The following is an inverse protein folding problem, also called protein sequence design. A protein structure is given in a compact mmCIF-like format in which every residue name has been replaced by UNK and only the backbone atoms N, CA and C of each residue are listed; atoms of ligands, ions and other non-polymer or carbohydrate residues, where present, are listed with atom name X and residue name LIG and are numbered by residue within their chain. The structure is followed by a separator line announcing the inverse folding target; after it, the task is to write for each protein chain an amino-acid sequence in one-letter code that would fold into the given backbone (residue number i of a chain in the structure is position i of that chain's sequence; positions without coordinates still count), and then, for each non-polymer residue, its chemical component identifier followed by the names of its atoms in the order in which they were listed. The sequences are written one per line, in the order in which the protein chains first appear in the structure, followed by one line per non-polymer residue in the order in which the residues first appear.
data_IF_434958659844
#
_entry.id   IF_434958659844
#
_cell.length_a   1.000
_cell.length_b   1.000
_cell.length_c   1.000
_cell.angle_alpha   90.00
_cell.angle_beta   90.00
_cell.angle_gamma   90.00
#
_symmetry.space_group_name_H-M   'P 1'
#
loop_
_entity.id
_entity.type
_entity.pdbx_description
1 polymer ?
#
# COMPACT_ATOMS: atom_id res chain seq x y z
N UNK A 1 8.64 -43.08 -34.15
CA UNK A 1 9.47 -42.02 -33.27
C UNK A 1 8.77 -40.65 -33.22
N UNK A 2 9.02 -40.91 -31.91
CA UNK A 2 7.60 -39.75 -31.02
C UNK A 2 8.20 -38.10 -31.63
N UNK A 3 7.76 -37.67 -31.95
CA UNK A 3 7.62 -36.41 -31.89
C UNK A 3 7.83 -35.93 -30.34
N UNK A 4 8.79 -35.29 -29.98
CA UNK A 4 8.88 -34.49 -28.42
C UNK A 4 9.42 -33.49 -28.43
N UNK A 5 7.87 -32.92 -28.09
CA UNK A 5 7.76 -31.24 -28.47
C UNK A 5 8.23 -30.74 -26.79
N UNK A 6 9.12 -30.27 -26.41
CA UNK A 6 9.97 -29.57 -25.75
C UNK A 6 9.11 -28.15 -25.39
N UNK A 7 8.53 -27.91 -25.47
CA UNK A 7 8.00 -26.45 -25.32
C UNK A 7 6.89 -26.05 -24.68
N UNK A 8 6.18 -26.71 -24.01
CA UNK A 8 4.84 -26.35 -23.25
C UNK A 8 5.13 -26.19 -21.97
N UNK A 9 6.57 -26.56 -21.51
CA UNK A 9 6.66 -26.25 -20.21
C UNK A 9 7.86 -24.66 -19.88
N UNK A 10 7.62 -23.82 -20.11
CA UNK A 10 7.59 -21.99 -19.58
C UNK A 10 6.62 -22.40 -18.37
N UNK A 11 6.89 -22.71 -17.40
CA UNK A 11 6.92 -22.04 -16.46
C UNK A 11 6.64 -20.71 -16.97
N UNK A 12 5.24 -20.04 -16.52
CA UNK A 12 5.36 -18.34 -16.41
C UNK A 12 5.90 -18.10 -14.79
N UNK A 13 6.13 -17.62 -14.55
CA UNK A 13 7.43 -17.42 -13.77
C UNK A 13 6.04 -16.78 -12.67
N UNK A 14 6.11 -17.96 -11.35
CA UNK A 14 5.11 -17.25 -10.46
C UNK A 14 5.90 -16.11 -9.81
N UNK A 15 4.80 -14.88 -10.22
CA UNK A 15 4.30 -13.78 -9.93
C UNK A 15 3.67 -14.23 -8.59
N UNK A 16 4.58 -14.93 -7.26
CA UNK A 16 4.13 -14.30 -6.08
C UNK A 16 4.30 -12.87 -5.97
N UNK A 17 3.64 -12.37 -6.33
CA UNK A 17 3.50 -10.84 -6.31
C UNK A 17 3.71 -10.33 -4.65
N UNK A 18 4.65 -9.74 -4.49
CA UNK A 18 4.47 -9.16 -2.75
C UNK A 18 3.37 -8.48 -2.81
N UNK A 19 1.97 -9.07 -2.18
CA UNK A 19 0.95 -8.91 -2.30
C UNK A 19 0.73 -7.73 -1.40
N UNK A 20 1.64 -6.43 -1.74
CA UNK A 20 1.45 -5.22 -1.39
C UNK A 20 0.00 -4.44 -1.81
N UNK A 21 -0.93 -4.33 -0.64
CA UNK A 21 -1.57 -3.50 -1.04
C UNK A 21 -2.00 -2.27 -0.61
N UNK A 22 -1.94 -1.46 -1.51
CA UNK A 22 -1.62 0.33 -0.68
C UNK A 22 -3.72 0.75 -1.35
N UNK A 23 -3.85 1.53 0.32
CA UNK A 23 -4.85 2.29 -0.30
C UNK A 23 -5.12 3.42 0.62
N UNK A 24 -5.46 4.31 -0.40
CA UNK A 24 -5.84 6.08 0.26
C UNK A 24 -7.06 5.78 1.16
N UNK A 25 -6.34 6.43 2.66
CA UNK A 25 -7.32 6.83 3.35
C UNK A 25 -7.58 8.10 3.65
N UNK A 26 -8.35 9.08 2.76
CA UNK A 26 -8.24 10.76 3.16
C UNK A 26 -8.64 11.02 4.60
N UNK A 27 -9.69 9.93 5.49
CA UNK A 27 -9.67 10.54 6.40
C UNK A 27 -8.75 11.26 7.92
N UNK A 28 -9.34 11.01 8.89
CA UNK A 28 -8.35 10.66 10.54
C UNK A 28 -8.90 9.33 10.70
N UNK A 29 -7.45 8.98 11.06
CA UNK A 29 -7.26 7.73 11.17
C UNK A 29 -6.74 6.56 12.35
N UNK A 30 -7.93 5.96 13.03
CA UNK A 30 -7.55 5.90 14.85
C UNK A 30 -7.10 4.46 14.95
N UNK A 31 -6.23 4.32 15.68
CA UNK A 31 -6.08 2.92 15.89
C UNK A 31 -6.15 2.82 17.51
N UNK A 32 -7.41 1.73 17.44
CA UNK A 32 -7.88 1.42 18.87
C UNK A 32 -8.67 2.31 19.14
N UNK A 33 -8.74 3.77 18.32
CA UNK A 33 -9.57 4.79 19.18
C UNK A 33 -8.64 6.05 19.80
N UNK A 34 -7.34 5.77 19.11
CA UNK A 34 -5.85 6.57 19.34
C UNK A 34 -5.99 7.46 18.05
N UNK A 35 -6.63 8.59 18.17
CA UNK A 35 -6.24 9.84 16.28
C UNK A 35 -4.71 9.22 16.25
N UNK A 36 -4.36 8.67 15.11
CA UNK A 36 -3.10 8.69 14.73
C UNK A 36 -2.71 9.93 13.99
N UNK A 37 -1.40 10.57 14.26
CA UNK A 37 -1.05 11.52 13.86
C UNK A 37 0.56 11.45 13.24
N UNK A 38 1.38 12.17 12.35
CA UNK A 38 2.16 11.72 11.49
C UNK A 38 3.48 12.50 12.86
N UNK A 39 4.24 11.77 13.22
CA UNK A 39 5.64 12.37 13.95
C UNK A 39 6.22 13.29 13.23
N UNK A 40 6.59 13.30 11.96
CA UNK A 40 7.31 14.28 10.84
C UNK A 40 6.60 15.33 11.10
N UNK A 41 5.26 15.73 10.46
CA UNK A 41 4.73 16.65 10.00
C UNK A 41 3.68 17.27 10.86
N UNK A 42 2.95 16.57 11.83
CA UNK A 42 1.71 16.66 12.32
C UNK A 42 0.79 16.67 11.94
N UNK A 43 0.83 15.84 10.34
CA UNK A 43 -0.59 16.07 9.60
C UNK A 43 -1.14 14.65 10.51
N UNK A 44 -2.66 14.81 10.16
CA UNK A 44 -3.42 13.89 11.02
C UNK A 44 -4.16 13.02 10.25
N UNK A 45 -4.64 13.45 8.76
CA UNK A 45 -5.32 12.66 7.51
C UNK A 45 -4.40 12.55 6.28
N UNK A 46 -5.17 12.04 5.37
CA UNK A 46 -4.32 11.59 4.15
C UNK A 46 -3.33 11.04 4.20
N UNK A 47 -3.45 9.87 4.60
CA UNK A 47 -2.97 8.27 4.95
C UNK A 47 -2.78 7.60 3.27
N UNK A 48 -1.80 6.80 3.50
CA UNK A 48 -1.49 5.65 2.49
C UNK A 48 -1.60 4.70 3.27
N UNK A 49 -2.20 4.09 3.39
CA UNK A 49 -2.05 2.22 4.20
C UNK A 49 -1.58 1.24 3.33
N UNK A 50 -0.65 0.78 3.35
CA UNK A 50 0.39 -0.17 2.53
C UNK A 50 -0.10 -1.57 3.81
N UNK A 51 -0.43 -2.80 3.27
CA UNK A 51 -0.73 -3.89 3.53
C UNK A 51 0.55 -4.97 2.61
N UNK A 52 1.05 -5.40 3.51
CA UNK A 52 2.23 -6.42 3.24
C UNK A 52 2.33 -7.73 4.22
N UNK A 53 1.14 -8.61 3.50
CA UNK A 53 1.12 -9.65 3.98
C UNK A 53 0.16 -9.60 5.15
N UNK A 54 0.75 -9.69 6.50
CA UNK A 54 -0.28 -9.17 7.61
C UNK A 54 -0.18 -7.98 8.18
N UNK A 55 0.75 -7.31 7.86
CA UNK A 55 1.44 -6.11 8.62
C UNK A 55 0.94 -4.78 7.69
N UNK A 56 0.37 -4.15 8.44
CA UNK A 56 0.08 -2.72 8.41
C UNK A 56 0.91 -1.67 7.98
N UNK A 57 1.58 -1.09 7.18
CA UNK A 57 2.00 0.09 7.00
C UNK A 57 1.47 1.38 6.97
N UNK A 58 1.43 2.54 7.77
CA UNK A 58 0.91 4.15 7.82
C UNK A 58 1.86 4.78 6.87
N UNK A 59 1.85 5.22 5.71
CA UNK A 59 2.44 6.20 5.37
C UNK A 59 1.49 7.65 5.53
N UNK A 60 2.42 8.44 5.65
CA UNK A 60 2.14 10.10 5.75
C UNK A 60 2.34 10.52 3.97
N UNK A 61 1.78 11.70 3.92
CA UNK A 61 2.65 12.80 2.43
C UNK A 61 4.00 13.11 2.25
N UNK A 62 4.67 13.57 3.52
CA UNK A 62 5.80 13.69 3.61
C UNK A 62 6.79 12.44 4.07
N UNK A 63 6.68 11.15 2.98
CA UNK A 63 7.27 10.04 3.08
C UNK A 63 7.43 9.19 4.79
N UNK A 64 7.03 9.78 5.93
CA UNK A 64 7.56 8.83 6.94
C UNK A 64 6.27 7.91 7.05
N UNK A 65 7.27 6.78 6.81
CA UNK A 65 6.39 5.44 7.32
C UNK A 65 6.55 4.71 8.28
N UNK A 66 5.93 4.24 8.78
CA UNK A 66 5.91 2.97 9.96
C UNK A 66 5.05 2.14 10.28
N UNK A 67 5.34 1.13 11.03
CA UNK A 67 4.56 0.09 11.01
C UNK A 67 3.67 -0.07 11.84
N UNK A 68 2.07 0.12 12.00
CA UNK A 68 1.07 0.66 12.79
C UNK A 68 0.54 -1.29 13.12
N UNK A 69 0.80 -1.26 14.32
CA UNK A 69 0.76 -2.66 14.82
C UNK A 69 -1.06 -2.82 15.57
N UNK A 70 -1.04 -1.83 15.66
CA UNK A 70 -2.48 -1.85 16.09
C UNK A 70 -3.63 -1.44 15.16
N UNK A 71 -3.39 -1.32 13.63
CA UNK A 71 -4.19 -1.53 12.52
C UNK A 71 -4.02 -3.19 11.92
N UNK A 72 -4.55 -4.08 11.84
CA UNK A 72 -4.92 -5.14 11.26
C UNK A 72 -5.10 -5.08 9.92
N UNK A 73 -4.84 -6.64 8.84
CA UNK A 73 -5.41 -6.62 7.89
C UNK A 73 -6.86 -6.93 7.94
N UNK A 74 -7.83 -7.29 8.64
CA UNK A 74 -9.44 -7.16 8.69
C UNK A 74 -9.55 -5.47 8.97
N UNK A 75 -9.00 -5.17 9.20
CA UNK A 75 -9.31 -3.39 9.54
C UNK A 75 -9.12 -3.02 8.12
N UNK A 76 -8.26 -3.65 7.19
CA UNK A 76 -8.06 -3.02 6.10
C UNK A 76 -9.26 -3.67 4.92
N UNK A 77 -9.63 -4.96 4.88
CA UNK A 77 -10.49 -5.66 4.28
C UNK A 77 -11.83 -5.24 4.81
N UNK A 78 -12.47 -4.44 5.85
CA UNK A 78 -13.68 -4.15 6.28
C UNK A 78 -13.50 -2.84 5.77
N UNK A 79 -12.79 -1.95 5.81
CA UNK A 79 -12.84 -0.58 5.16
C UNK A 79 -12.78 -0.13 3.53
N UNK A 80 -11.93 -0.87 3.55
CA UNK A 80 -11.92 -0.71 1.47
C UNK A 80 -12.19 -2.12 0.83
N UNK A 81 -13.08 -2.08 -0.02
CA UNK A 81 -13.18 -2.63 -1.44
C UNK A 81 -12.92 -2.21 -2.49
N UNK A 82 -12.25 -1.14 -2.76
CA UNK A 82 -11.48 -1.13 -4.02
C UNK A 82 -10.78 -2.30 -4.71
N UNK A 83 -10.54 -2.11 -6.27
CA UNK A 83 -9.94 -3.30 -7.03
C UNK A 83 -8.10 -3.32 -6.48
N UNK A 84 -7.68 -4.48 -6.06
CA UNK A 84 -6.28 -4.84 -6.11
C UNK A 84 -5.59 -4.51 -6.53
N UNK A 85 -6.27 -4.96 -8.29
CA UNK A 85 -5.33 -4.19 -9.48
C UNK A 85 -4.62 -2.82 -9.69
N UNK A 86 -5.09 -1.63 -8.69
CA UNK A 86 -4.53 -0.46 -9.21
C UNK A 86 -3.20 0.20 -8.73
N UNK A 87 -2.57 -1.01 -7.40
CA UNK A 87 -1.19 -1.08 -6.98
C UNK A 87 -0.33 -2.07 -8.29
N UNK A 88 -1.14 -3.18 -8.65
CA UNK A 88 -0.30 -4.29 -10.06
C UNK A 88 0.06 -3.50 -11.15
N UNK A 89 -0.33 -1.80 -11.18
CA UNK A 89 0.32 -1.26 -12.43
C UNK A 89 1.82 -0.37 -12.71
N UNK A 90 2.33 -1.07 -10.86
CA UNK A 90 3.59 -0.03 -10.86
C UNK A 90 4.72 -1.01 -10.77
N UNK A 91 5.72 -1.38 -11.50
CA UNK A 91 6.50 -1.63 -11.39
C UNK A 91 7.74 -1.70 -10.49
N UNK A 92 8.00 -0.73 -9.97
CA UNK A 92 8.20 -0.38 -8.63
C UNK A 92 8.18 0.80 -7.65
N UNK A 93 8.66 0.57 -6.13
CA UNK A 93 7.75 1.39 -5.17
C UNK A 93 7.70 2.96 -5.26
N UNK A 94 8.45 3.65 -5.70
CA UNK A 94 9.03 4.74 -6.09
C UNK A 94 7.84 5.67 -6.74
N UNK A 95 8.42 4.93 -8.14
CA UNK A 95 6.98 5.01 -8.85
C UNK A 95 5.72 5.49 -8.69
N UNK A 96 5.68 4.26 -7.58
CA UNK A 96 3.97 4.24 -6.91
C UNK A 96 3.49 5.16 -6.29
N UNK A 97 4.33 5.20 -5.19
CA UNK A 97 4.43 6.73 -4.18
C UNK A 97 4.41 8.12 -5.10
N UNK A 98 4.86 8.16 -6.15
CA UNK A 98 5.01 9.34 -6.51
C UNK A 98 3.24 9.52 -7.19
N UNK A 99 3.29 8.36 -8.23
CA UNK A 99 1.68 8.66 -8.87
C UNK A 99 0.18 8.66 -7.92
N UNK A 100 0.75 8.18 -6.64
CA UNK A 100 -0.55 8.34 -4.93
C UNK A 100 0.18 9.89 -4.20
N UNK A 101 1.46 10.55 -5.03
CA UNK A 101 1.32 12.15 -3.86
C UNK A 101 2.05 11.37 -2.77
N UNK A 102 2.49 10.43 -2.41
CA UNK A 102 2.88 10.12 -1.02
C UNK A 102 4.85 10.03 -1.40
N UNK A 103 5.56 10.74 -1.64
CA UNK A 103 6.78 10.58 -2.39
C UNK A 103 7.06 11.36 -1.25
N UNK A 104 6.72 12.32 -0.87
CA UNK A 104 7.52 13.49 0.56
C UNK A 104 7.00 14.92 -0.13
N UNK A 105 6.76 15.21 -1.74
CA UNK A 105 6.73 16.19 -2.31
C UNK A 105 5.92 16.96 -1.76
N UNK A 106 4.60 16.67 -0.67
CA UNK A 106 3.43 17.50 -0.07
C UNK A 106 3.88 16.59 0.94
N UNK A 107 4.41 17.71 1.76
CA UNK A 107 4.88 17.56 3.06
C UNK A 107 3.64 18.74 3.76
N UNK A 108 3.44 17.92 4.93
CA UNK A 108 2.16 19.39 5.46
C UNK A 108 1.37 19.84 4.59
N UNK A 109 0.55 19.26 3.41
CA UNK A 109 -0.10 19.78 2.33
C UNK A 109 -1.20 18.47 2.66
N UNK A 110 -2.80 19.19 3.25
CA UNK A 110 -3.86 18.21 3.26
C UNK A 110 -4.90 18.37 2.59
N UNK A 111 -5.99 17.80 1.21
CA UNK A 111 -6.71 18.02 1.17
C UNK A 111 -7.56 18.13 1.46
N UNK A 112 -8.96 19.10 1.12
CA UNK A 112 -10.12 19.58 1.59
C UNK A 112 -11.47 18.89 0.94
#
# INVERSE_FOLDING_TARGET
MTDYDHDFYSPIPDRRQPTIRAVRYPDPLDARGIPITCSRCGARRDWLLLNVRDQVFVRCRCANEWHEPDLTRAFIDLHFTAPEDEWQRWDDYETGMRALAFDGLLAGTTWD
#
